data_IF_119672873158
#
_entry.id   IF_119672873158
#
_cell.length_a   1.000
_cell.length_b   1.000
_cell.length_c   1.000
_cell.angle_alpha   90.00
_cell.angle_beta   90.00
_cell.angle_gamma   90.00
#
_symmetry.space_group_name_H-M   'P 1'
#
loop_
_entity.id
_entity.type
_entity.pdbx_description
1 polymer ?
#
# COMPACT_ATOMS: atom_id res chain seq x y z
N UNK A 1 -6.40 15.12 11.01
CA UNK A 1 -5.97 14.26 11.10
C UNK A 1 -4.47 13.51 10.66
N UNK A 2 -3.59 12.75 11.54
CA UNK A 2 -2.62 12.91 11.32
C UNK A 2 -2.25 11.96 9.68
N UNK A 3 -1.54 12.54 9.01
CA UNK A 3 -1.27 11.51 7.44
C UNK A 3 -0.93 10.93 7.66
N UNK A 4 -0.28 9.98 8.65
CA UNK A 4 0.05 8.85 8.84
C UNK A 4 -1.21 8.13 8.96
N UNK A 5 -1.61 8.21 9.63
CA UNK A 5 -3.27 7.35 9.95
C UNK A 5 -3.87 7.12 8.54
N UNK A 6 -4.13 8.16 7.52
CA UNK A 6 -5.02 8.00 7.16
C UNK A 6 -4.07 6.84 5.65
N UNK A 7 -3.09 7.27 5.16
CA UNK A 7 -2.03 6.41 4.87
C UNK A 7 -2.30 4.90 5.08
N UNK A 8 -2.01 4.86 6.95
CA UNK A 8 -2.30 3.37 7.03
C UNK A 8 -3.75 2.87 7.12
N UNK A 9 -4.48 3.58 7.09
CA UNK A 9 -6.09 2.86 7.09
C UNK A 9 -6.20 3.30 5.13
N UNK A 10 -5.62 3.95 4.07
CA UNK A 10 -5.82 3.31 2.67
C UNK A 10 -5.09 2.05 2.48
N UNK A 11 -3.85 2.13 3.26
CA UNK A 11 -3.04 0.97 2.62
C UNK A 11 -4.04 -0.34 3.26
N UNK A 12 -4.40 -0.73 4.70
CA UNK A 12 -5.52 -1.42 5.16
C UNK A 12 -6.53 -2.02 4.06
N UNK A 13 -7.46 -1.08 3.80
CA UNK A 13 -8.21 -0.88 2.91
C UNK A 13 -8.67 -1.50 2.05
N UNK A 14 -7.30 -0.93 0.81
CA UNK A 14 -7.05 -1.23 -0.18
C UNK A 14 -6.34 -2.55 -0.51
N UNK A 15 -5.48 -2.98 0.48
CA UNK A 15 -4.83 -4.23 0.28
C UNK A 15 -5.66 -5.34 0.54
N UNK A 16 -6.99 -5.20 1.19
CA UNK A 16 -8.18 -5.95 1.64
C UNK A 16 -8.68 -5.84 0.73
N UNK A 17 -9.26 -5.24 0.14
CA UNK A 17 -9.99 -5.15 -1.50
C UNK A 17 -9.41 -5.67 -2.67
N UNK A 18 -8.11 -5.07 -2.48
CA UNK A 18 -7.74 -5.60 -3.85
C UNK A 18 -7.01 -7.90 -3.37
N UNK A 19 -7.28 -7.93 -2.20
CA UNK A 19 -6.76 -9.37 -1.72
C UNK A 19 -8.04 -10.33 -2.39
N UNK A 20 -9.08 -9.70 -2.44
CA UNK A 20 -10.46 -10.09 -2.63
C UNK A 20 -10.43 -10.27 -4.24
N UNK A 21 -9.77 -9.70 -4.85
CA UNK A 21 -10.18 -9.70 -6.68
C UNK A 21 -8.81 -11.14 -6.99
N UNK A 22 -9.54 -12.10 -7.59
CA UNK A 22 -8.55 -12.72 -8.43
C UNK A 22 -7.91 -12.21 -8.91
N UNK A 23 -6.54 -12.22 -9.30
CA UNK A 23 -4.82 -11.81 -9.73
C UNK A 23 -4.94 -12.61 -10.85
N UNK A 24 -5.18 -11.50 -12.22
CA UNK A 24 -5.45 -12.19 -13.46
C UNK A 24 -3.61 -11.76 -14.32
N UNK A 25 -2.92 -11.09 -13.70
CA UNK A 25 -1.66 -10.67 -13.98
C UNK A 25 -0.48 -11.98 -13.83
N UNK A 26 0.99 -12.08 -14.43
CA UNK A 26 2.04 -12.68 -14.55
C UNK A 26 2.72 -12.08 -13.17
N UNK A 27 2.76 -11.27 -12.67
CA UNK A 27 3.02 -10.62 -11.87
C UNK A 27 2.51 -11.63 -10.06
N UNK A 28 3.07 -11.50 -9.22
CA UNK A 28 2.86 -12.48 -8.13
C UNK A 28 2.22 -11.24 -7.12
N UNK A 29 0.71 -12.34 -6.85
CA UNK A 29 -0.36 -10.88 -6.07
C UNK A 29 0.27 -9.85 -4.52
N UNK A 30 1.93 -10.56 -4.06
CA UNK A 30 3.00 -10.04 -3.45
C UNK A 30 3.42 -8.63 -3.45
N UNK A 31 3.82 -8.35 -5.51
CA UNK A 31 4.37 -7.49 -6.05
C UNK A 31 3.49 -6.42 -6.32
N UNK A 32 2.76 -7.17 -7.17
CA UNK A 32 1.68 -6.41 -7.82
C UNK A 32 0.37 -5.31 -7.07
N UNK A 33 0.36 -5.85 -5.81
CA UNK A 33 -1.23 -5.25 -4.77
C UNK A 33 -0.46 -4.38 -4.05
N UNK A 34 0.52 -4.17 -3.33
CA UNK A 34 1.90 -3.70 -2.81
C UNK A 34 1.93 -2.36 -3.87
N UNK A 35 2.06 -2.58 -5.07
CA UNK A 35 2.00 -1.24 -6.31
C UNK A 35 1.19 -0.41 -6.46
N UNK A 36 -0.09 -1.13 -6.35
CA UNK A 36 -1.19 -0.69 -7.31
C UNK A 36 -1.65 0.27 -5.72
N UNK A 37 -1.51 -0.56 -4.35
CA UNK A 37 -1.91 0.27 -3.31
C UNK A 37 -0.69 1.45 -2.98
N UNK A 38 0.01 1.01 -3.58
CA UNK A 38 1.08 2.47 -2.91
C UNK A 38 0.50 3.35 -4.43
N UNK A 39 0.08 3.49 -4.85
CA UNK A 39 -0.47 4.26 -6.41
C UNK A 39 -1.07 4.94 -5.67
N UNK A 40 -2.34 3.94 -5.40
CA UNK A 40 -3.81 4.33 -5.24
C UNK A 40 -3.64 5.53 -3.76
N UNK A 41 -3.23 4.92 -2.62
CA UNK A 41 -2.80 5.78 -1.49
C UNK A 41 -2.02 7.29 -1.51
N UNK A 42 -0.86 7.14 -2.63
CA UNK A 42 -0.61 8.00 -3.18
C UNK A 42 -1.50 8.88 -3.45
N UNK A 43 -1.86 8.70 -4.69
CA UNK A 43 -2.75 9.93 -5.20
C UNK A 43 -3.92 10.15 -3.89
N UNK A 44 -4.68 9.62 -3.82
CA UNK A 44 -5.59 9.80 -3.00
C UNK A 44 -5.08 10.69 -1.64
N UNK A 45 -4.30 10.58 -0.65
CA UNK A 45 -4.04 10.89 0.79
C UNK A 45 -3.02 11.97 0.38
N UNK A 46 -2.15 11.67 -0.58
CA UNK A 46 -0.97 12.96 -0.98
C UNK A 46 0.27 12.44 -0.32
N UNK A 47 1.03 13.67 -0.58
CA UNK A 47 2.34 13.28 0.12
C UNK A 47 2.32 13.77 1.78
N UNK A 48 3.51 13.30 2.34
CA UNK A 48 3.75 13.74 3.83
C UNK A 48 4.54 15.12 4.02
N UNK A 49 4.70 15.72 2.49
CA UNK A 49 5.38 16.70 2.69
C UNK A 49 4.25 17.90 1.88
N UNK A 50 4.90 19.46 1.91
CA UNK A 50 4.08 20.30 1.12
C UNK A 50 4.85 20.51 -0.22
N UNK A 51 3.98 20.72 -1.29
CA UNK A 51 4.69 20.78 -2.45
C UNK A 51 4.48 20.28 -3.57
N UNK A 52 4.04 18.77 -3.35
CA UNK A 52 4.22 18.27 -4.58
C UNK A 52 5.69 18.10 -5.04
N UNK A 53 6.89 18.04 -4.31
CA UNK A 53 7.98 17.38 -4.87
C UNK A 53 8.86 16.47 -4.27
N UNK A 54 8.98 16.11 -4.79
CA UNK A 54 9.75 14.53 -4.65
C UNK A 54 11.26 15.43 -3.42
N UNK A 55 11.66 14.17 -2.61
CA UNK A 55 12.18 14.29 -1.23
C UNK A 55 12.19 12.70 -0.85
N UNK A 56 13.14 13.34 0.25
CA UNK A 56 14.00 11.46 0.79
C UNK A 56 12.79 10.94 1.50
N UNK A 57 11.79 11.82 1.80
CA UNK A 57 10.80 11.35 2.76
C UNK A 57 9.83 10.68 1.91
N UNK A 58 9.73 10.75 0.62
CA UNK A 58 8.70 9.76 -0.07
C UNK A 58 9.55 8.30 -0.01
N UNK A 59 10.95 8.50 -0.40
CA UNK A 59 11.09 7.08 -0.14
C UNK A 59 10.94 5.80 1.04
N UNK A 60 10.91 7.11 2.48
CA UNK A 60 10.43 6.03 3.27
C UNK A 60 8.61 5.81 3.25
N UNK A 61 7.92 6.95 2.70
CA UNK A 61 6.74 6.77 2.20
C UNK A 61 6.45 5.65 1.36
N UNK A 62 7.47 5.33 0.49
CA UNK A 62 6.99 4.05 -0.37
C UNK A 62 7.42 2.98 -0.16
N UNK A 63 8.76 2.89 0.50
CA UNK A 63 8.86 1.67 1.21
C UNK A 63 8.13 1.24 2.76
N UNK A 64 7.48 2.07 3.49
CA UNK A 64 6.08 1.78 4.59
C UNK A 64 5.21 1.57 4.11
N UNK A 65 4.73 1.82 2.75
CA UNK A 65 3.03 1.07 2.15
C UNK A 65 3.98 -0.03 1.50
N UNK A 66 5.37 -0.37 0.99
CA UNK A 66 5.00 -1.80 0.81
C UNK A 66 5.43 -2.74 1.46
N UNK A 67 6.29 -2.33 2.63
CA UNK A 67 6.59 -3.34 3.96
C UNK A 67 4.94 -3.80 4.15
N UNK A 68 4.27 -2.67 4.78
CA UNK A 68 2.76 -3.07 5.31
C UNK A 68 1.82 -3.65 4.70
N UNK A 69 1.96 -3.25 2.66
CA UNK A 69 0.82 -4.18 2.69
C UNK A 69 1.34 -5.65 2.15
N UNK A 70 2.97 -5.83 2.24
CA UNK A 70 3.15 -7.24 2.17
C UNK A 70 2.88 -8.10 3.46
N UNK A 71 3.29 -7.73 4.66
CA UNK A 71 2.79 -7.46 5.77
C UNK A 71 1.68 -8.32 6.00
N UNK A 72 0.53 -7.37 6.13
CA UNK A 72 -0.80 -7.77 5.08
C UNK A 72 -1.31 -8.84 4.53
N UNK A 73 -0.53 -9.04 3.03
CA UNK A 73 -1.28 -9.98 2.46
C UNK A 73 -0.69 -11.74 3.27
N UNK A 74 0.67 -11.05 3.67
CA UNK A 74 1.17 -12.75 4.40
C UNK A 74 0.20 -13.28 5.42
N UNK A 75 0.04 -12.20 6.21
CA UNK A 75 -0.70 -12.33 7.60
C UNK A 75 -2.38 -13.28 6.76
N UNK A 76 -2.89 -12.44 5.70
CA UNK A 76 -3.78 -13.00 5.52
C UNK A 76 -3.70 -14.59 4.97
N UNK A 77 -2.98 -14.66 4.14
CA UNK A 77 -2.62 -15.79 3.43
C UNK A 77 -1.99 -17.31 4.56
N UNK A 78 -1.50 -16.75 5.63
CA UNK A 78 -1.77 -17.67 6.68
C UNK A 78 -2.70 -17.87 7.20
N UNK A 79 -4.02 -17.31 7.18
CA UNK A 79 -5.07 -17.66 8.04
C UNK A 79 -5.96 -19.05 6.95
N UNK A 80 -5.07 -19.08 6.24
CA UNK A 80 -5.77 -20.29 5.11
C UNK A 80 -5.44 -21.48 4.74
N UNK A 81 -4.32 -22.03 5.78
CA UNK A 81 -3.77 -23.22 6.03
C UNK A 81 -3.79 -23.75 7.09
#
# INVERSE_FOLDING_TARGET
>A
MNQLILITISVFLFTILLNNIKNKSNFSKFIIIPVIVAMLTKYIVGDLDSGYTWSVIDIFYWLYIFVLSYILLLSMDYKFI
#
